data_IF_431978905369
#
_entry.id   IF_431978905369
#
_cell.length_a   1.000
_cell.length_b   1.000
_cell.length_c   1.000
_cell.angle_alpha   90.00
_cell.angle_beta   90.00
_cell.angle_gamma   90.00
#
_symmetry.space_group_name_H-M   'P 1'
#
loop_
_entity.id
_entity.type
_entity.pdbx_description
1 polymer ?
#
# COMPACT_ATOMS: atom_id res chain seq x y z
N UNK A 1 19.26 12.44 2.22
CA UNK A 1 19.77 10.64 1.65
C UNK A 1 18.13 9.77 2.59
N UNK A 2 17.50 10.19 3.33
CA UNK A 2 16.46 8.93 3.99
C UNK A 2 15.33 9.38 2.87
N UNK A 3 14.79 10.67 2.33
CA UNK A 3 13.49 10.37 1.67
C UNK A 3 14.00 9.27 0.03
N UNK A 4 14.91 9.75 -0.53
CA UNK A 4 15.45 9.23 -2.06
C UNK A 4 15.83 7.58 -1.79
N UNK A 5 15.90 6.97 -0.31
CA UNK A 5 15.80 6.02 -0.07
C UNK A 5 14.59 4.94 0.03
N UNK A 6 13.64 5.87 0.88
CA UNK A 6 12.65 5.53 1.32
C UNK A 6 11.80 5.21 -0.37
N UNK A 7 11.57 6.06 -1.40
CA UNK A 7 11.27 5.99 -2.48
C UNK A 7 12.01 5.24 -3.45
N UNK A 8 13.21 4.87 -3.22
CA UNK A 8 13.77 3.95 -3.67
C UNK A 8 13.43 2.43 -3.31
N UNK A 9 12.82 2.27 -2.12
CA UNK A 9 12.51 1.00 -1.30
C UNK A 9 11.12 1.06 -1.18
N UNK A 10 10.72 1.66 -1.75
CA UNK A 10 8.64 1.49 -2.63
C UNK A 10 8.74 1.01 -3.57
N UNK A 11 9.52 1.60 -4.41
CA UNK A 11 9.19 0.92 -5.78
C UNK A 11 9.92 -0.64 -5.61
N UNK A 12 10.40 -0.76 -4.81
CA UNK A 12 11.05 -2.65 -4.51
C UNK A 12 9.32 -3.34 -4.17
N UNK A 13 8.39 -3.06 -3.89
CA UNK A 13 7.44 -3.30 -3.47
C UNK A 13 6.41 -3.25 -4.93
N UNK A 14 6.89 -2.48 -6.13
CA UNK A 14 5.59 -2.79 -7.33
C UNK A 14 5.77 -4.54 -7.48
N UNK A 15 4.39 -5.15 -7.67
CA UNK A 15 4.35 -6.85 -8.20
C UNK A 15 4.60 -8.02 -6.98
N UNK A 16 4.84 -6.86 -6.10
CA UNK A 16 4.48 -8.13 -4.63
C UNK A 16 2.90 -7.77 -4.19
N UNK A 17 2.80 -8.87 -3.49
CA UNK A 17 1.76 -9.11 -2.40
C UNK A 17 1.79 -8.34 -1.17
N UNK A 18 0.99 -7.67 -0.66
CA UNK A 18 0.80 -7.65 1.05
C UNK A 18 -0.03 -7.62 1.44
N UNK A 19 -0.44 -7.91 2.81
CA UNK A 19 -1.58 -7.56 3.99
C UNK A 19 -1.27 -6.07 4.49
N UNK A 20 -2.47 -5.05 3.87
CA UNK A 20 -3.15 -3.98 4.66
C UNK A 20 -3.97 -3.92 5.33
N UNK A 21 -3.60 -3.39 6.46
CA UNK A 21 -5.19 -2.70 7.31
C UNK A 21 -5.56 -1.88 6.41
N UNK A 22 -6.67 -1.96 6.10
CA UNK A 22 -7.87 -1.00 5.70
C UNK A 22 -7.78 0.13 7.46
N UNK A 23 -7.77 1.41 6.90
CA UNK A 23 -7.93 2.56 8.23
C UNK A 23 -8.60 3.05 7.71
N UNK A 24 -9.27 3.49 6.47
CA UNK A 24 -10.13 4.63 6.19
C UNK A 24 -10.58 4.09 5.19
N UNK A 25 -12.39 4.83 4.72
CA UNK A 25 -13.57 4.27 3.67
C UNK A 25 -12.97 4.82 2.51
N UNK A 26 -11.43 5.52 2.51
CA UNK A 26 -11.05 5.73 1.27
C UNK A 26 -10.56 4.75 0.57
N UNK A 27 -10.13 3.60 1.51
CA UNK A 27 -9.26 2.28 0.93
C UNK A 27 -7.86 3.31 1.12
N UNK A 28 -7.45 3.43 1.72
CA UNK A 28 -6.10 4.13 3.00
C UNK A 28 -5.90 3.04 3.59
N UNK A 29 -4.63 2.45 4.37
CA UNK A 29 -3.97 1.65 4.94
C UNK A 29 -2.80 1.50 5.00
N UNK A 30 -2.31 0.47 5.84
CA UNK A 30 -0.36 0.54 5.97
C UNK A 30 -0.44 -1.27 5.45
N UNK A 31 0.68 -1.36 4.85
CA UNK A 31 0.83 -2.60 5.11
C UNK A 31 1.89 -2.99 6.27
N UNK A 32 1.89 -4.73 6.38
CA UNK A 32 3.00 -5.10 7.12
C UNK A 32 3.99 -4.59 7.75
N UNK A 33 4.68 -4.22 6.32
CA UNK A 33 5.78 -2.94 7.12
C UNK A 33 5.78 -1.57 7.08
N UNK A 34 4.59 -1.39 7.07
CA UNK A 34 4.30 0.08 7.49
C UNK A 34 4.28 1.39 6.39
N UNK A 35 4.69 0.65 5.22
CA UNK A 35 4.05 1.45 3.88
C UNK A 35 2.70 1.70 3.65
N UNK A 36 2.62 2.86 3.43
CA UNK A 36 1.00 3.51 3.52
C UNK A 36 0.44 2.82 1.73
N UNK A 37 -0.68 2.32 1.63
CA UNK A 37 -1.30 2.32 0.70
C UNK A 37 -2.47 2.32 0.11
N UNK A 38 -3.17 2.94 -0.87
CA UNK A 38 -4.64 2.99 -1.02
C UNK A 38 -4.84 2.10 -2.20
N UNK A 39 -5.89 0.90 -1.38
CA UNK A 39 -6.35 -0.03 -2.23
C UNK A 39 -7.59 0.29 -2.69
N UNK A 40 -7.64 -0.09 -4.17
CA UNK A 40 -8.75 0.53 -5.28
C UNK A 40 -9.16 -0.88 -5.63
N UNK A 41 -10.79 -1.07 -5.50
CA UNK A 41 -11.86 -0.27 -5.06
C UNK A 41 -11.48 -0.56 -3.87
N UNK A 42 -11.93 0.17 -2.55
CA UNK A 42 -11.80 0.57 -1.40
C UNK A 42 -12.28 -0.94 -0.48
N UNK A 43 -11.32 -1.46 0.46
CA UNK A 43 -12.42 -2.65 1.02
C UNK A 43 -12.59 -2.20 2.26
N UNK A 44 -13.65 -2.83 3.73
CA UNK A 44 -13.72 -2.88 4.97
C UNK A 44 -13.08 -2.23 6.05
N UNK A 45 -13.24 -1.10 6.36
CA UNK A 45 -12.21 -0.15 7.53
C UNK A 45 -12.15 -1.46 8.55
N UNK A 46 -10.55 -1.78 9.33
CA UNK A 46 -10.67 -2.60 10.43
C UNK A 46 -10.44 -3.78 10.02
N UNK A 47 -10.15 -4.16 8.88
CA UNK A 47 -9.99 -5.41 8.06
C UNK A 47 -8.34 -5.34 7.64
N UNK A 48 -7.98 -6.76 7.68
CA UNK A 48 -6.75 -6.98 6.92
C UNK A 48 -6.98 -7.43 5.49
N UNK A 49 -6.75 -6.84 4.39
CA UNK A 49 -6.84 -7.32 3.06
C UNK A 49 -5.84 -7.97 2.12
N UNK A 50 -5.82 -8.43 1.60
CA UNK A 50 -4.42 -9.00 0.65
C UNK A 50 -4.75 -8.12 -0.52
N UNK A 51 -3.35 -7.49 -0.84
CA UNK A 51 -3.14 -6.24 -2.26
C UNK A 51 -2.14 -6.77 -2.92
N UNK A 52 -2.38 -6.75 -4.19
CA UNK A 52 -1.14 -6.69 -5.24
C UNK A 52 -0.76 -5.08 -5.58
N UNK A 53 0.41 -5.06 -5.04
CA UNK A 53 0.99 -3.61 -5.74
C UNK A 53 1.11 -3.38 -6.73
N UNK A 54 0.87 -2.33 -7.39
CA UNK A 54 0.70 -2.02 -8.83
C UNK A 54 1.50 -1.00 -9.24
N UNK A 55 1.31 -0.16 -7.81
CA UNK A 55 2.81 0.89 -8.52
C UNK A 55 2.96 2.25 -7.23
N UNK A 56 3.68 3.22 -7.41
CA UNK A 56 3.88 3.83 -6.17
C UNK A 56 3.24 5.28 -7.25
N UNK A 57 2.54 6.09 -5.72
CA UNK A 57 2.10 7.54 -6.80
C UNK A 57 2.18 8.86 -5.27
N UNK A 58 2.78 9.26 -5.46
CA UNK A 58 3.42 10.39 -4.16
C UNK A 58 3.85 10.13 -3.11
N UNK A 59 4.88 9.27 -3.33
CA UNK A 59 5.35 8.23 -1.93
C UNK A 59 4.18 7.23 -1.32
N UNK A 60 3.26 6.97 -1.66
CA UNK A 60 2.04 6.40 -1.38
C UNK A 60 2.06 4.60 -2.42
N UNK A 61 2.04 3.86 -1.91
CA UNK A 61 1.93 2.66 -2.64
C UNK A 61 0.34 2.10 -3.54
N UNK A 62 0.12 2.28 -4.29
CA UNK A 62 -1.54 1.90 -5.06
C UNK A 62 -1.47 0.72 -4.94
N UNK A 63 -3.06 -0.06 -4.68
CA UNK A 63 -2.98 -1.04 -4.84
C UNK A 63 -4.11 -1.87 -5.25
N UNK A 64 -4.18 -3.00 -5.91
CA UNK A 64 -5.84 -3.48 -6.07
C UNK A 64 -5.98 -5.35 -5.35
N UNK A 65 -6.78 -5.39 -5.05
CA UNK A 65 -7.59 -6.30 -4.29
C UNK A 65 -6.73 -7.97 -4.92
N UNK A 66 -5.56 -8.61 -4.51
CA UNK A 66 -5.07 -9.51 -4.91
C UNK A 66 -5.45 -10.71 -5.59
#
# INVERSE_FOLDING_TARGET
>A
ASARRRAAWLETLVGSEQRVLVERADGRGHAENFAEVTVTPPRHVGRIARVRIIGVSDNILLGVPA
#
